data_IF_094378332568
#
_entry.id   IF_094378332568
#
_cell.length_a   1.000
_cell.length_b   1.000
_cell.length_c   1.000
_cell.angle_alpha   90.00
_cell.angle_beta   90.00
_cell.angle_gamma   90.00
#
_symmetry.space_group_name_H-M   'P 1'
#
loop_
_entity.id
_entity.type
_entity.pdbx_description
1 polymer ?
#
# COMPACT_ATOMS: atom_id res chain seq x y z
N UNK A 1 -8.53 37.09 19.22
CA UNK A 1 -9.90 36.64 18.67
C UNK A 1 -9.76 36.22 17.00
N UNK A 2 -9.62 35.50 16.51
CA UNK A 2 -10.07 35.06 15.39
C UNK A 2 -11.63 35.63 15.02
N UNK A 3 -12.42 36.78 14.97
CA UNK A 3 -13.26 36.79 14.62
C UNK A 3 -14.29 36.54 13.15
N UNK A 4 -14.63 35.34 13.02
CA UNK A 4 -15.29 34.54 12.16
C UNK A 4 -16.07 35.64 11.53
N UNK A 5 -16.13 36.47 10.59
CA UNK A 5 -16.67 37.10 9.66
C UNK A 5 -17.16 36.44 8.18
N UNK A 6 -18.32 36.00 7.94
CA UNK A 6 -19.07 35.53 6.66
C UNK A 6 -18.14 36.02 5.62
N UNK A 7 -17.76 37.61 5.94
CA UNK A 7 -17.19 38.05 4.58
C UNK A 7 -15.95 37.78 4.48
N UNK A 8 -15.86 36.57 5.30
CA UNK A 8 -13.56 36.60 4.37
C UNK A 8 -13.37 35.83 5.23
N UNK A 9 -13.81 34.24 4.46
CA UNK A 9 -13.52 32.95 4.44
C UNK A 9 -11.80 32.90 4.80
N UNK A 10 -11.82 32.64 6.54
CA UNK A 10 -10.35 31.90 6.83
C UNK A 10 -10.11 30.49 6.05
N UNK A 11 -11.08 29.53 5.95
CA UNK A 11 -10.25 28.21 5.68
C UNK A 11 -9.93 28.36 3.86
N UNK A 12 -8.52 27.48 3.53
CA UNK A 12 -8.03 27.49 2.31
C UNK A 12 -8.89 27.29 1.44
N UNK A 13 -9.99 25.81 1.87
CA UNK A 13 -10.50 25.16 0.79
C UNK A 13 -12.23 26.21 0.20
N UNK A 14 -12.45 27.27 1.33
CA UNK A 14 -13.53 28.26 0.97
C UNK A 14 -12.85 29.69 0.43
N UNK A 15 -11.79 29.79 0.39
CA UNK A 15 -10.95 31.32 -0.33
C UNK A 15 -11.67 31.31 -1.99
N UNK A 16 -11.37 30.35 -2.82
CA UNK A 16 -11.43 29.96 -4.09
C UNK A 16 -13.55 30.32 -4.60
N UNK A 17 -13.62 29.60 -3.95
CA UNK A 17 -15.17 29.60 -3.72
C UNK A 17 -15.54 31.14 -3.53
N UNK A 18 -15.28 31.63 -2.56
CA UNK A 18 -15.21 32.97 -2.29
C UNK A 18 -15.47 34.13 -3.60
N UNK A 19 -13.67 33.88 -3.75
CA UNK A 19 -13.52 34.77 -4.76
C UNK A 19 -14.51 35.04 -6.03
N UNK A 20 -14.80 33.21 -6.91
CA UNK A 20 -15.20 33.54 -7.98
C UNK A 20 -16.91 33.94 -7.40
N UNK A 21 -17.45 33.62 -6.25
CA UNK A 21 -18.83 33.94 -6.12
C UNK A 21 -18.82 35.78 -5.46
N UNK A 22 -17.57 36.33 -5.22
CA UNK A 22 -17.55 37.82 -5.34
C UNK A 22 -17.59 38.42 -6.81
N UNK A 23 -16.80 38.20 -7.94
CA UNK A 23 -16.36 38.71 -9.13
C UNK A 23 -17.44 38.22 -9.87
N UNK A 24 -18.00 36.67 -9.77
CA UNK A 24 -18.82 36.10 -11.47
C UNK A 24 -20.26 35.71 -10.34
N UNK A 25 -21.09 36.35 -9.69
CA UNK A 25 -21.93 35.59 -8.79
C UNK A 25 -22.16 33.94 -8.94
N UNK A 26 -21.36 33.78 -9.49
CA UNK A 26 -21.32 32.12 -9.31
C UNK A 26 -19.98 31.35 -8.84
N UNK A 27 -19.61 30.92 -7.24
CA UNK A 27 -18.85 29.67 -6.59
C UNK A 27 -18.26 28.71 -7.35
N UNK A 28 -19.26 28.20 -8.30
CA UNK A 28 -19.25 26.79 -8.63
C UNK A 28 -17.47 26.33 -9.36
N UNK A 29 -17.06 27.30 -9.93
CA UNK A 29 -15.76 27.27 -10.82
C UNK A 29 -14.64 27.36 -9.67
N UNK A 30 -15.07 27.58 -8.74
CA UNK A 30 -13.70 27.88 -7.12
C UNK A 30 -13.83 26.40 -6.85
N UNK A 31 -15.03 25.78 -6.62
CA UNK A 31 -15.49 24.51 -5.78
C UNK A 31 -14.67 23.19 -6.81
N UNK A 32 -14.69 23.42 -8.13
CA UNK A 32 -13.89 22.80 -9.31
C UNK A 32 -12.48 22.25 -9.21
N UNK A 33 -11.84 23.97 -8.93
CA UNK A 33 -10.34 23.73 -9.21
C UNK A 33 -10.03 23.45 -7.76
N UNK A 34 -10.57 23.73 -6.51
CA UNK A 34 -10.12 23.36 -5.23
C UNK A 34 -10.28 21.81 -4.99
N UNK A 35 -11.22 20.85 -5.55
CA UNK A 35 -11.55 19.67 -5.66
C UNK A 35 -10.51 19.15 -6.75
N UNK A 36 -9.66 20.06 -8.02
CA UNK A 36 -8.64 19.38 -8.48
C UNK A 36 -7.49 19.23 -7.80
N UNK A 37 -7.09 20.11 -7.34
CA UNK A 37 -5.72 20.63 -6.62
C UNK A 37 -5.80 19.76 -5.34
N UNK A 38 -6.41 19.14 -4.72
CA UNK A 38 -6.86 18.69 -3.96
C UNK A 38 -6.24 17.09 -4.20
N UNK A 39 -7.09 16.71 -4.91
CA UNK A 39 -6.81 15.43 -5.95
C UNK A 39 -5.13 15.35 -6.45
N UNK A 40 -5.26 16.26 -7.12
CA UNK A 40 -3.74 16.52 -7.35
C UNK A 40 -2.79 16.52 -5.97
N UNK A 41 -2.25 16.85 -4.92
CA UNK A 41 -1.97 16.60 -4.01
C UNK A 41 -1.94 15.36 -3.42
N UNK A 42 -3.24 15.13 -3.25
CA UNK A 42 -3.59 13.51 -2.61
C UNK A 42 -2.90 12.24 -3.14
N UNK A 43 -3.04 12.48 -4.74
CA UNK A 43 -2.20 11.50 -5.81
C UNK A 43 -0.42 11.57 -5.68
N UNK A 44 0.18 12.82 -5.42
CA UNK A 44 1.53 13.51 -5.32
C UNK A 44 1.96 12.85 -3.96
N UNK A 45 0.90 13.15 -2.90
CA UNK A 45 1.56 12.95 -1.13
C UNK A 45 0.96 11.20 -1.31
N UNK A 46 0.22 10.65 -2.36
CA UNK A 46 0.27 8.81 -2.03
C UNK A 46 1.47 8.08 -3.01
N UNK A 47 1.95 9.06 -3.86
CA UNK A 47 3.07 8.73 -4.86
C UNK A 47 4.37 8.74 -4.00
N UNK A 48 4.24 9.49 -3.15
CA UNK A 48 5.18 9.99 -2.20
C UNK A 48 5.59 8.92 -1.00
N UNK A 49 4.19 8.49 -0.57
CA UNK A 49 4.13 7.98 0.83
C UNK A 49 4.32 6.18 0.23
N UNK A 50 3.63 6.35 -1.08
CA UNK A 50 4.38 4.64 -1.95
C UNK A 50 5.45 4.89 -1.92
N UNK A 51 6.28 5.46 -2.72
CA UNK A 51 7.46 5.29 -2.74
C UNK A 51 8.67 5.48 -1.57
N UNK A 52 8.26 6.11 -0.64
CA UNK A 52 8.76 5.70 0.96
C UNK A 52 8.67 4.22 1.49
N UNK A 53 7.79 3.86 1.31
CA UNK A 53 7.26 2.58 1.47
C UNK A 53 8.42 1.50 0.48
N UNK A 54 8.62 1.72 -0.10
CA UNK A 54 9.04 0.72 -0.97
C UNK A 54 10.90 1.06 -1.16
N UNK A 55 11.36 2.56 -0.80
CA UNK A 55 12.79 2.40 -0.84
C UNK A 55 13.52 3.24 0.80
N UNK A 56 12.83 3.81 1.87
CA UNK A 56 12.87 3.57 2.82
C UNK A 56 12.33 2.99 4.08
N UNK A 57 11.26 2.53 4.24
CA UNK A 57 10.93 1.70 4.95
C UNK A 57 11.59 -0.40 4.38
N UNK A 58 13.29 -0.04 4.80
CA UNK A 58 13.60 -1.27 5.07
C UNK A 58 12.90 -2.85 5.65
N UNK A 59 11.40 -2.47 5.70
CA UNK A 59 10.93 -3.98 6.44
C UNK A 59 11.04 -4.33 5.01
N UNK A 60 12.00 -5.57 5.05
CA UNK A 60 12.26 -6.24 4.41
C UNK A 60 11.47 -7.40 3.27
N UNK A 61 10.38 -7.52 4.59
CA UNK A 61 9.49 -8.16 4.35
C UNK A 61 7.85 -7.97 3.18
N UNK A 62 8.05 -6.77 3.28
CA UNK A 62 7.06 -6.29 2.13
C UNK A 62 7.56 -6.47 0.55
N UNK A 63 8.76 -5.90 0.37
CA UNK A 63 9.74 -6.14 -0.78
C UNK A 63 9.41 -7.75 -0.75
N UNK A 64 10.24 -8.22 -0.18
CA UNK A 64 10.24 -9.41 -0.55
C UNK A 64 8.99 -10.69 -0.32
N UNK A 65 7.79 -10.01 0.10
CA UNK A 65 6.28 -10.65 -0.34
C UNK A 65 5.77 -10.43 -1.25
N UNK A 66 6.21 -9.48 -1.73
CA UNK A 66 5.89 -8.48 -3.28
C UNK A 66 6.97 -9.69 -4.38
N UNK A 67 8.01 -9.66 -4.12
CA UNK A 67 8.67 -10.40 -4.76
C UNK A 67 8.08 -12.21 -4.83
N UNK A 68 7.96 -12.08 -4.15
CA UNK A 68 7.41 -14.32 -3.73
C UNK A 68 6.13 -14.40 -4.28
N UNK A 69 5.34 -13.26 -4.39
CA UNK A 69 4.34 -13.34 -5.12
C UNK A 69 4.12 -13.34 -6.72
N UNK A 70 4.96 -12.28 -6.98
CA UNK A 70 4.98 -12.06 -8.36
C UNK A 70 6.55 -12.60 -9.58
N UNK A 71 7.36 -13.06 -8.56
CA UNK A 71 8.24 -13.56 -9.51
C UNK A 71 8.09 -15.06 -9.34
N UNK A 72 8.86 -15.91 -10.19
CA UNK A 72 8.58 -17.68 -11.02
C UNK A 72 9.84 -17.47 -9.56
N UNK A 73 9.09 -19.09 -8.84
CA UNK A 73 9.68 -19.80 -7.81
C UNK A 73 11.03 -20.01 -8.06
N UNK A 74 11.45 -20.47 -9.11
CA UNK A 74 13.60 -20.63 -9.69
C UNK A 74 13.71 -19.14 -9.82
N UNK A 75 13.50 -18.12 -9.41
CA UNK A 75 14.09 -17.27 -8.76
C UNK A 75 14.74 -16.80 -7.75
N UNK A 76 14.11 -17.90 -6.92
CA UNK A 76 14.27 -17.86 -5.27
C UNK A 76 15.45 -19.01 -4.84
N UNK A 77 15.61 -19.91 -6.03
CA UNK A 77 16.60 -21.16 -5.03
C UNK A 77 18.03 -20.54 -5.04
N UNK A 78 18.47 -20.36 -3.93
CA UNK A 78 19.70 -19.93 -3.89
C UNK A 78 20.72 -20.84 -3.11
N UNK A 79 21.73 -21.52 -3.79
CA UNK A 79 22.12 -22.69 -3.32
C UNK A 79 23.02 -22.34 -1.82
N UNK A 80 22.72 -23.19 -0.92
CA UNK A 80 22.98 -23.53 0.54
C UNK A 80 22.36 -21.93 1.51
N UNK A 81 21.41 -21.21 0.93
CA UNK A 81 20.20 -20.47 1.60
C UNK A 81 19.49 -20.93 2.66
N UNK A 82 19.46 -22.41 3.08
CA UNK A 82 18.75 -23.12 4.12
C UNK A 82 17.30 -22.87 3.65
N UNK A 83 16.44 -22.54 2.71
CA UNK A 83 14.98 -22.58 2.27
C UNK A 83 14.85 -23.84 1.81
N UNK A 84 13.62 -24.20 1.70
CA UNK A 84 13.36 -25.10 1.21
C UNK A 84 12.37 -25.45 0.13
N UNK A 85 12.27 -25.67 -0.93
CA UNK A 85 11.62 -25.69 -2.27
C UNK A 85 9.89 -26.19 -1.95
N UNK A 86 8.98 -25.75 -2.90
CA UNK A 86 7.31 -26.27 -2.52
C UNK A 86 7.47 -27.92 -2.62
N UNK A 87 8.32 -28.33 -3.74
CA UNK A 87 8.71 -29.39 -4.41
C UNK A 87 9.23 -30.33 -2.91
N UNK A 88 9.94 -29.98 -2.14
CA UNK A 88 10.73 -30.44 -0.77
C UNK A 88 9.89 -30.34 -0.02
N UNK A 89 9.50 -29.30 0.33
CA UNK A 89 8.04 -29.24 1.21
C UNK A 89 6.89 -30.71 0.80
N UNK A 90 6.56 -30.05 -0.41
CA UNK A 90 5.13 -31.54 -0.31
C UNK A 90 5.91 -32.70 -0.11
N UNK A 91 6.94 -32.95 -0.88
CA UNK A 91 7.79 -34.33 -0.65
C UNK A 91 7.89 -34.32 1.26
N UNK A 92 8.48 -33.72 1.82
CA UNK A 92 8.54 -34.05 3.70
C UNK A 92 7.27 -34.55 4.14
N UNK A 93 6.00 -33.25 4.06
CA UNK A 93 4.95 -33.39 3.37
C UNK A 93 4.34 -34.98 4.10
N UNK A 94 4.28 -35.12 2.51
CA UNK A 94 3.74 -36.35 2.29
C UNK A 94 4.43 -38.02 2.57
N UNK A 95 6.08 -37.64 3.08
CA UNK A 95 6.42 -38.60 3.66
C UNK A 95 6.32 -38.54 5.28
N UNK A 96 6.15 -37.54 5.59
CA UNK A 96 5.53 -37.45 7.25
C UNK A 96 4.40 -37.61 7.73
N UNK A 97 3.40 -37.49 6.33
CA UNK A 97 2.08 -38.22 6.55
C UNK A 97 1.78 -39.70 6.34
N UNK A 98 3.05 -39.97 5.86
CA UNK A 98 2.91 -41.62 4.96
C UNK A 98 3.54 -42.17 5.93
N UNK A 99 4.28 -41.82 7.28
CA UNK A 99 5.38 -42.41 8.59
C UNK A 99 4.42 -43.77 9.09
N UNK A 100 5.56 -44.41 9.46
CA UNK A 100 4.84 -45.57 9.70
C UNK A 100 6.13 -46.02 10.93
N UNK A 101 5.67 -46.49 12.53
CA UNK A 101 6.35 -46.96 13.04
C UNK A 101 6.98 -48.44 12.69
N UNK A 102 7.96 -48.90 13.79
CA UNK A 102 8.38 -50.00 13.86
C UNK A 102 7.26 -51.02 13.33
N UNK A 103 6.29 -51.31 14.38
CA UNK A 103 5.09 -51.88 14.02
C UNK A 103 4.20 -51.69 13.28
N UNK A 104 4.02 -50.53 12.25
CA UNK A 104 3.31 -50.38 11.76
C UNK A 104 2.05 -49.05 11.89
N UNK A 105 2.16 -48.36 12.83
CA UNK A 105 1.61 -47.03 13.87
C UNK A 105 1.76 -45.97 12.95
N UNK A 106 1.01 -45.38 12.88
CA UNK A 106 0.85 -44.09 11.81
C UNK A 106 0.62 -42.92 13.57
N UNK A 107 1.35 -41.55 13.32
CA UNK A 107 0.81 -40.59 14.05
C UNK A 107 -0.30 -39.86 13.49
N UNK A 108 -1.49 -39.66 14.57
CA UNK A 108 -2.52 -39.56 15.18
C UNK A 108 -2.54 -37.28 15.02
#
# INVERSE_FOLDING_TARGET
RLCYSAENPIADASKLYWMFFRTEQSGLWGIFITLLVYIMIFIISFSVLYLYFLRLHKESWVLDMFQRISCHEELFNIPYDLEISNQELSHIVRKSEQWRGINGERRK
#
